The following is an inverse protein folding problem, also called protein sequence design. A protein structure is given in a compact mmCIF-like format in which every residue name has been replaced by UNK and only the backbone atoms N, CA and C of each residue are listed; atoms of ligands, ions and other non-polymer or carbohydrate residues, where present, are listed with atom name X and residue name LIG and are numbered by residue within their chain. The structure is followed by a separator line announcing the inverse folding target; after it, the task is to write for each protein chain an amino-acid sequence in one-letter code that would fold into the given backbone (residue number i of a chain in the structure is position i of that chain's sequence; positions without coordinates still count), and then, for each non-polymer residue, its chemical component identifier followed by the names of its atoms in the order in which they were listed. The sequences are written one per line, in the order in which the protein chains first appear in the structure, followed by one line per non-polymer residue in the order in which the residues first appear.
data_IF_886895327772
#
_entry.id   IF_886895327772
#
_cell.length_a   1.000
_cell.length_b   1.000
_cell.length_c   1.000
_cell.angle_alpha   90.00
_cell.angle_beta   90.00
_cell.angle_gamma   90.00
#
_symmetry.space_group_name_H-M   'P 1'
#
loop_
_entity.id
_entity.type
_entity.pdbx_description
1 polymer ?
#
# COMPACT_ATOMS: atom_id res chain seq x y z
N UNK A 1 -4.29 -0.40 4.00
CA UNK A 1 -3.23 0.07 5.31
C UNK A 1 -2.18 -0.49 5.77
N UNK A 2 -1.24 0.52 6.17
CA UNK A 2 0.05 -0.32 6.81
C UNK A 2 -0.52 -0.37 8.18
N UNK A 3 0.29 -2.20 8.33
CA UNK A 3 -0.22 -2.82 10.07
C UNK A 3 1.16 -2.84 10.37
N UNK A 4 2.25 -2.76 10.06
CA UNK A 4 3.59 -2.64 10.23
C UNK A 4 4.36 -1.79 9.59
N UNK A 5 5.66 -1.69 10.59
CA UNK A 5 7.09 -0.87 9.88
C UNK A 5 8.07 -1.57 10.52
N UNK A 6 9.28 -1.30 10.08
CA UNK A 6 10.30 -1.92 10.71
C UNK A 6 11.65 -0.97 10.38
N UNK A 7 12.57 -0.16 10.98
CA UNK A 7 13.55 1.02 10.15
C UNK A 7 12.75 1.94 10.22
N UNK A 8 13.00 3.29 8.98
CA UNK A 8 12.63 4.00 8.58
C UNK A 8 11.55 3.74 7.42
N UNK A 9 10.13 4.44 7.54
CA UNK A 9 9.82 4.23 6.79
C UNK A 9 9.03 5.87 6.30
N UNK A 10 8.32 6.08 5.26
CA UNK A 10 8.31 7.38 4.81
C UNK A 10 6.71 7.75 5.38
N UNK A 11 5.79 6.59 6.17
CA UNK A 11 4.30 6.23 7.07
C UNK A 11 4.52 5.62 7.80
N UNK A 12 3.63 5.95 8.85
CA UNK A 12 3.29 5.25 9.94
C UNK A 12 2.46 4.34 9.89
N UNK A 13 2.23 3.46 10.65
CA UNK A 13 1.67 2.30 10.68
C UNK A 13 -0.42 2.74 11.06
N UNK A 14 -0.96 2.60 10.62
CA UNK A 14 -2.05 3.12 10.31
C UNK A 14 -2.77 4.22 9.29
N UNK A 15 -1.34 4.47 8.46
CA UNK A 15 -1.65 5.28 7.26
C UNK A 15 -2.34 3.72 6.16
N UNK A 16 -3.14 4.90 5.33
CA UNK A 16 -4.36 4.61 4.32
C UNK A 16 -4.13 5.09 2.96
N UNK A 17 -4.39 4.01 2.15
CA UNK A 17 -4.37 4.25 0.70
C UNK A 17 -5.55 3.82 0.55
N UNK A 18 -6.24 4.08 -0.52
CA UNK A 18 -8.02 3.60 -1.22
C UNK A 18 -7.43 3.46 -2.46
N UNK A 19 -7.60 2.66 -3.42
CA UNK A 19 -7.72 2.18 -4.84
C UNK A 19 -8.95 1.90 -5.52
N UNK A 20 -9.41 2.46 -6.32
CA UNK A 20 -10.47 2.69 -7.33
C UNK A 20 -9.97 1.07 -8.15
N UNK A 21 -11.36 0.55 -8.78
CA UNK A 21 -11.56 -0.70 -9.59
C UNK A 21 -10.20 0.28 -10.48
N UNK A 22 -10.53 1.52 -11.23
CA UNK A 22 -10.13 1.91 -12.25
C UNK A 22 -8.32 2.20 -12.18
N UNK A 23 -7.84 2.08 -10.61
CA UNK A 23 -6.87 2.64 -10.28
C UNK A 23 -6.32 3.60 -9.89
N UNK A 24 -7.28 4.46 -9.74
CA UNK A 24 -6.94 5.79 -9.12
C UNK A 24 -6.84 5.85 -7.79
N UNK A 25 -5.78 6.29 -7.53
CA UNK A 25 -5.52 6.68 -5.60
C UNK A 25 -6.02 7.77 -4.95
N UNK A 26 -6.36 7.34 -3.24
CA UNK A 26 -6.87 8.79 -2.58
C UNK A 26 -6.13 7.70 -1.59
N UNK A 27 -5.21 9.22 -0.96
CA UNK A 27 -4.04 8.60 0.25
C UNK A 27 -2.75 8.87 -0.22
N UNK A 28 -2.16 8.20 0.75
CA UNK A 28 -0.73 8.01 0.20
C UNK A 28 -0.36 6.65 0.96
N UNK A 29 0.66 5.59 1.13
CA UNK A 29 1.57 4.76 1.79
C UNK A 29 2.33 5.10 2.15
N UNK A 30 3.40 6.57 1.34
CA UNK A 30 4.60 6.77 1.05
C UNK A 30 4.94 7.15 -0.23
N UNK A 31 3.98 7.18 -1.35
CA UNK A 31 4.80 6.97 -2.95
C UNK A 31 5.97 6.27 -3.43
N UNK A 32 5.89 6.66 -4.77
CA UNK A 32 7.18 5.51 -4.77
C UNK A 32 6.97 4.68 -5.65
N UNK A 33 7.99 3.41 -5.64
CA UNK A 33 7.55 1.94 -6.15
C UNK A 33 6.70 1.22 -5.63
N UNK A 34 7.20 1.57 -3.79
CA UNK A 34 6.46 0.25 -3.25
C UNK A 34 4.83 0.83 -2.75
N UNK A 35 4.45 2.16 -3.76
CA UNK A 35 3.11 2.52 -3.64
C UNK A 35 2.26 1.82 -5.03
N UNK A 36 3.14 1.73 -6.36
CA UNK A 36 2.81 1.50 -7.55
C UNK A 36 2.52 -0.59 -7.19
N UNK A 37 3.65 -1.04 -6.61
CA UNK A 37 3.09 -2.29 -6.14
C UNK A 37 2.02 -2.97 -5.60
N UNK A 38 1.81 -2.07 -4.22
CA UNK A 38 0.49 -2.38 -3.38
C UNK A 38 -0.76 -1.62 -4.05
N UNK A 39 -0.88 -0.60 -5.49
CA UNK A 39 -1.75 -0.65 -6.10
C UNK A 39 -1.92 -1.21 -7.22
N UNK A 40 -1.08 -1.72 -7.68
CA UNK A 40 -1.01 -3.20 -8.36
C UNK A 40 -1.55 -4.64 -7.96
N UNK A 41 -1.48 -4.94 -6.50
CA UNK A 41 -2.32 -6.14 -6.06
C UNK A 41 -3.59 -5.18 -5.38
N UNK A 42 -3.87 -4.16 -4.80
CA UNK A 42 -5.22 -3.29 -4.62
C UNK A 42 -6.30 -4.34 -6.00
N UNK A 43 -5.44 -3.71 -7.13
CA UNK A 43 -6.59 -3.96 -8.28
C UNK A 43 -6.76 -5.66 -7.87
N UNK A 44 -6.02 -6.40 -7.92
CA UNK A 44 -5.87 -7.87 -8.29
C UNK A 44 -7.03 -8.44 -6.93
N UNK A 45 -7.26 -7.53 -5.45
CA UNK A 45 -7.71 -7.91 -4.55
C UNK A 45 -9.00 -7.69 -4.59
N UNK A 46 -9.53 -6.56 -5.62
CA UNK A 46 -10.50 -6.01 -5.79
C UNK A 46 -11.27 -7.14 -7.27
N UNK A 47 -10.55 -7.39 -7.79
CA UNK A 47 -10.91 -8.62 -8.51
C UNK A 47 -11.58 -9.78 -8.10
N UNK A 48 -10.40 -10.43 -7.25
CA UNK A 48 -10.57 -11.66 -6.45
C UNK A 48 -11.56 -11.67 -5.36
N UNK A 49 -11.80 -10.67 -5.03
CA UNK A 49 -12.66 -10.65 -3.44
C UNK A 49 -11.29 -11.13 -2.47
N UNK A 50 -10.72 -11.29 -2.12
CA UNK A 50 -9.44 -11.94 -1.09
C UNK A 50 -8.58 -11.15 -0.99
N UNK A 51 -8.32 -10.69 0.41
CA UNK A 51 -7.72 -9.67 1.32
C UNK A 51 -6.02 -10.10 1.17
N UNK A 52 -4.93 -9.23 0.78
CA UNK A 52 -3.50 -9.57 0.89
C UNK A 52 -3.04 -8.97 1.88
N UNK A 53 -1.84 -9.56 1.91
CA UNK A 53 -0.69 -8.78 2.76
C UNK A 53 0.32 -8.58 1.89
N UNK A 54 1.00 -7.18 1.88
CA UNK A 54 1.69 -6.82 0.64
C UNK A 54 2.84 -6.63 1.33
N UNK A 55 4.16 -7.02 1.27
CA UNK A 55 5.29 -6.72 2.11
C UNK A 55 6.27 -5.51 1.14
N UNK A 56 6.60 -4.38 1.60
CA UNK A 56 7.18 -3.33 0.85
C UNK A 56 8.47 -3.19 1.41
N UNK A 57 9.76 -3.68 0.44
CA UNK A 57 11.08 -2.90 1.16
C UNK A 57 11.37 -2.56 0.11
N UNK A 58 12.25 -1.06 1.21
CA UNK A 58 12.83 0.61 0.99
C UNK A 58 14.26 0.00 0.82
N UNK A 59 14.50 -1.16 1.46
CA UNK A 59 16.14 -1.36 1.54
C UNK A 59 16.60 -1.54 0.18
N UNK A 60 16.29 -1.98 -0.69
CA UNK A 60 16.44 -1.85 -2.81
C UNK A 60 16.95 -0.64 -3.61
N UNK A 61 16.21 0.30 -2.60
CA UNK A 61 16.31 1.38 -3.52
C UNK A 61 17.55 2.49 -2.95
N UNK A 62 19.19 1.47 -2.02
CA UNK A 62 20.07 2.52 -1.89
C UNK A 62 20.95 2.40 -2.92
N UNK A 63 21.05 1.98 -3.96
CA UNK A 63 21.51 2.03 -5.55
C UNK A 63 21.31 3.60 -6.13
N UNK A 64 20.67 4.07 -5.92
CA UNK A 64 20.20 5.32 -6.53
C UNK A 64 20.45 6.37 -5.55
N UNK A 65 21.54 7.15 -6.40
CA UNK A 65 22.08 8.38 -5.38
C UNK A 65 20.82 9.68 -4.92
N UNK A 66 19.99 9.02 -4.45
CA UNK A 66 18.80 9.59 -4.01
C UNK A 66 18.31 10.12 -2.86
N UNK A 67 18.33 11.29 -1.96
CA UNK A 67 18.45 11.66 -0.76
C UNK A 67 17.36 11.00 -0.18
N UNK A 68 15.88 10.11 -0.80
CA UNK A 68 15.00 10.01 -0.13
C UNK A 68 14.31 8.21 0.15
N UNK A 69 15.38 7.86 -0.20
CA UNK A 69 15.91 6.28 0.75
C UNK A 69 15.42 5.92 2.29
N UNK A 70 14.33 5.72 2.51
CA UNK A 70 13.52 5.47 3.69
C UNK A 70 13.67 3.67 3.88
N UNK A 71 15.35 3.94 4.44
CA UNK A 71 16.04 2.31 4.68
C UNK A 71 14.82 1.38 5.50
N UNK A 72 13.86 1.15 5.26
CA UNK A 72 13.10 0.22 5.87
C UNK A 72 11.96 -0.46 5.55
N UNK A 73 11.05 -1.30 6.36
CA UNK A 73 10.37 -2.57 5.56
C UNK A 73 8.76 -1.36 5.96
N UNK A 74 7.74 -2.04 5.48
CA UNK A 74 5.94 -1.71 5.66
C UNK A 74 5.24 -2.95 5.11
N UNK A 75 4.45 -3.40 5.90
CA UNK A 75 3.99 -4.26 5.50
C UNK A 75 2.33 -3.57 5.97
N UNK A 76 1.49 -3.98 4.51
CA UNK A 76 0.67 -3.09 3.80
C UNK A 76 -0.85 -4.49 3.89
N UNK A 77 -1.77 -4.19 5.00
CA UNK A 77 -2.78 -4.89 4.45
C UNK A 77 -3.71 -4.17 3.77
N UNK A 78 -4.53 -5.42 2.73
CA UNK A 78 -5.19 -5.02 1.19
C UNK A 78 -6.15 -5.58 1.69
N UNK A 79 -7.52 -5.24 2.17
CA UNK A 79 -9.20 -5.40 1.32
C UNK A 79 -9.41 -4.88 1.15
N UNK A 80 -10.46 -5.67 0.60
CA UNK A 80 -11.63 -5.09 -0.33
C UNK A 80 -12.28 -4.14 0.24
N UNK A 81 -12.93 -3.09 -0.32
CA UNK A 81 -14.07 -2.41 0.43
C UNK A 81 -15.08 -2.17 -0.77
N UNK A 82 -16.81 -2.68 0.00
CA UNK A 82 -17.47 -2.42 -1.12
C UNK A 82 -18.88 -1.65 0.06
N UNK A 83 -19.26 -1.00 -0.23
CA UNK A 83 -20.89 -0.44 0.40
C UNK A 83 -21.90 -1.46 -0.12
N UNK A 84 -22.08 -2.59 1.24
CA UNK A 84 -23.23 -2.94 1.42
C UNK A 84 -24.19 -2.56 1.21
N UNK A 85 -25.38 -3.23 0.51
CA UNK A 85 -26.56 -2.22 -0.10
C UNK A 85 -27.09 -2.61 1.58
N UNK A 86 -27.38 -1.15 2.32
CA UNK A 86 -28.25 -0.89 3.09
C UNK A 86 -29.78 -1.17 2.80
N UNK A 87 -30.16 -2.41 3.53
CA UNK A 87 -31.21 -3.26 2.55
C UNK A 87 -32.60 -1.99 2.75
N UNK A 88 -33.33 -2.07 1.71
CA UNK A 88 -34.44 -1.27 1.19
C UNK A 88 -35.62 -2.46 1.68
#
# INVERSE_FOLDING_TARGET
TIVSTKGSTPREVGAKMVVTAWGEILGTIGGGCGEADVKREAIEVIRTRKPRMVRVDLLDDISSDSPAVCGGIMNVFVDPWWKEKSGE
#
